data_IF_866286624637
#
_entry.id   IF_866286624637
#
_cell.length_a   1.000
_cell.length_b   1.000
_cell.length_c   1.000
_cell.angle_alpha   90.00
_cell.angle_beta   90.00
_cell.angle_gamma   90.00
#
_symmetry.space_group_name_H-M   'P 1'
#
loop_
_entity.id
_entity.type
_entity.pdbx_description
1 polymer ?
#
# COMPACT_ATOMS: atom_id res chain seq x y z
N UNK A 1 56.33 -34.38 -61.43
CA UNK A 1 57.35 -34.27 -60.58
C UNK A 1 56.66 -33.24 -59.34
N UNK A 2 56.70 -34.60 -57.82
CA UNK A 2 56.09 -33.40 -56.87
C UNK A 2 54.45 -33.73 -56.11
N UNK A 3 54.79 -34.57 -55.34
CA UNK A 3 53.52 -35.17 -54.22
C UNK A 3 53.06 -34.03 -53.49
N UNK A 4 51.24 -34.22 -53.42
CA UNK A 4 50.61 -33.12 -52.54
C UNK A 4 50.46 -34.20 -51.51
N UNK A 5 50.86 -34.05 -50.06
CA UNK A 5 50.43 -34.56 -49.12
C UNK A 5 48.80 -34.03 -48.34
N UNK A 6 48.27 -34.85 -47.90
CA UNK A 6 46.53 -34.47 -47.46
C UNK A 6 47.16 -34.40 -46.12
N UNK A 7 46.51 -33.47 -45.92
CA UNK A 7 45.68 -32.73 -44.15
C UNK A 7 44.87 -33.22 -44.04
N UNK A 8 44.89 -34.10 -42.54
CA UNK A 8 43.54 -34.15 -41.96
C UNK A 8 43.16 -33.73 -41.44
N UNK A 9 41.63 -32.99 -41.33
CA UNK A 9 41.21 -32.15 -41.03
C UNK A 9 40.88 -33.02 -39.12
N UNK A 10 41.45 -32.50 -38.13
CA UNK A 10 41.57 -32.83 -37.07
C UNK A 10 40.30 -32.18 -35.99
N UNK A 11 38.85 -33.31 -36.16
CA UNK A 11 37.26 -32.70 -35.95
C UNK A 11 37.64 -32.58 -34.09
N UNK A 12 37.74 -31.30 -33.61
CA UNK A 12 37.66 -31.24 -32.37
C UNK A 12 36.86 -30.89 -31.97
N UNK A 13 36.11 -32.30 -31.25
CA UNK A 13 34.76 -32.24 -30.87
C UNK A 13 34.92 -32.07 -28.57
N UNK A 14 34.12 -30.48 -29.10
CA UNK A 14 34.11 -29.70 -27.96
C UNK A 14 33.16 -30.08 -27.36
N UNK A 15 33.49 -31.28 -26.45
CA UNK A 15 32.84 -31.85 -25.00
C UNK A 15 32.24 -30.75 -24.34
N UNK A 16 31.06 -30.21 -24.04
CA UNK A 16 31.21 -29.03 -23.19
C UNK A 16 30.45 -29.98 -22.07
N UNK A 17 31.18 -29.69 -21.51
CA UNK A 17 31.44 -30.66 -19.77
C UNK A 17 29.96 -29.58 -19.01
N UNK A 18 29.40 -28.99 -19.09
CA UNK A 18 28.56 -28.58 -18.22
C UNK A 18 28.40 -28.78 -16.77
N UNK A 19 29.87 -28.48 -15.86
CA UNK A 19 30.25 -28.46 -14.53
C UNK A 19 29.23 -27.21 -14.33
N UNK A 20 28.17 -28.21 -13.44
CA UNK A 20 27.48 -27.46 -12.10
C UNK A 20 27.95 -27.86 -11.11
N UNK A 21 28.14 -26.29 -11.13
CA UNK A 21 28.77 -25.80 -9.89
C UNK A 21 28.08 -26.50 -8.50
N UNK A 22 28.61 -27.16 -7.75
CA UNK A 22 27.42 -27.48 -6.81
C UNK A 22 27.47 -25.95 -5.44
N UNK A 23 26.25 -25.85 -5.56
CA UNK A 23 25.53 -24.59 -4.71
C UNK A 23 24.87 -23.16 -5.58
N UNK A 24 24.72 -24.01 -6.86
CA UNK A 24 24.42 -22.99 -7.96
C UNK A 24 23.00 -23.50 -8.91
N UNK A 25 22.32 -24.56 -8.37
CA UNK A 25 21.25 -25.30 -8.84
C UNK A 25 20.59 -25.36 -8.03
N UNK A 26 20.21 -24.66 -6.76
CA UNK A 26 18.55 -24.50 -6.68
C UNK A 26 18.02 -22.96 -6.72
N UNK A 27 17.80 -22.71 -8.33
CA UNK A 27 16.45 -22.40 -7.86
C UNK A 27 15.49 -22.39 -6.95
N UNK A 28 15.20 -22.82 -5.38
CA UNK A 28 14.24 -22.69 -4.73
C UNK A 28 13.20 -21.38 -5.59
N UNK A 29 12.69 -22.31 -6.48
CA UNK A 29 11.09 -21.91 -7.04
C UNK A 29 10.35 -20.87 -5.82
N UNK A 30 11.23 -19.73 -5.58
CA UNK A 30 10.07 -18.95 -4.47
C UNK A 30 8.77 -18.90 -5.18
N UNK A 31 7.79 -20.26 -4.64
CA UNK A 31 6.54 -19.81 -5.49
C UNK A 31 5.76 -18.79 -4.37
N UNK A 32 6.17 -18.15 -3.26
CA UNK A 32 5.52 -16.83 -2.80
C UNK A 32 6.17 -15.68 -3.38
N UNK A 33 5.76 -15.01 -4.16
CA UNK A 33 6.09 -13.52 -4.15
C UNK A 33 5.20 -12.07 -3.87
N UNK A 34 6.08 -11.52 -2.86
CA UNK A 34 5.26 -10.19 -2.52
C UNK A 34 5.90 -8.86 -3.23
N UNK A 35 4.37 -8.49 -3.22
CA UNK A 35 5.36 -6.89 -4.06
C UNK A 35 5.37 -6.15 -2.75
N UNK A 36 6.73 -5.08 -2.93
CA UNK A 36 6.49 -3.72 -2.15
C UNK A 36 6.42 -2.61 -2.53
N UNK A 37 6.10 -1.45 -1.99
CA UNK A 37 5.96 -0.37 -2.90
C UNK A 37 7.46 0.44 -2.19
N UNK A 38 7.51 1.74 -2.69
CA UNK A 38 8.58 2.90 -2.90
C UNK A 38 8.21 4.10 -1.46
N UNK A 39 7.32 3.70 -0.85
CA UNK A 39 6.95 4.29 0.79
C UNK A 39 6.33 3.25 1.55
N UNK A 40 7.05 4.13 2.98
CA UNK A 40 7.60 2.94 4.04
C UNK A 40 6.52 2.02 4.77
N UNK A 41 5.14 2.92 4.06
CA UNK A 41 4.13 1.61 4.80
C UNK A 41 3.74 0.79 3.71
N UNK A 42 3.81 0.91 2.40
CA UNK A 42 3.66 -0.60 1.81
C UNK A 42 5.30 -1.56 1.91
N UNK A 43 6.23 -0.61 2.19
CA UNK A 43 7.43 -1.32 2.30
C UNK A 43 7.24 -2.42 3.97
N UNK A 44 6.75 -2.11 5.21
CA UNK A 44 6.12 -2.44 6.47
C UNK A 44 4.99 -3.96 6.25
N UNK A 45 3.69 -3.53 5.53
CA UNK A 45 3.07 -4.23 5.11
C UNK A 45 3.27 -5.24 4.12
N UNK A 46 4.67 -5.06 3.06
CA UNK A 46 4.80 -6.06 2.72
C UNK A 46 6.19 -6.85 3.43
N UNK A 47 6.56 -6.52 4.51
CA UNK A 47 7.32 -7.72 5.64
C UNK A 47 6.24 -8.09 6.54
N UNK A 48 5.42 -7.82 6.71
CA UNK A 48 4.41 -8.00 7.87
C UNK A 48 3.46 -9.40 7.15
N UNK A 49 3.50 -9.27 5.81
CA UNK A 49 2.94 -10.03 5.13
C UNK A 49 3.61 -11.56 4.64
N UNK A 50 5.11 -11.24 4.47
CA UNK A 50 6.61 -11.63 4.40
C UNK A 50 6.85 -12.91 5.80
N UNK A 51 6.74 -11.78 6.58
CA UNK A 51 7.35 -12.78 8.14
C UNK A 51 5.89 -13.09 8.44
N UNK A 52 4.73 -13.47 8.43
CA UNK A 52 3.52 -14.37 8.45
C UNK A 52 3.67 -15.39 8.40
N UNK A 53 3.60 -15.72 6.55
CA UNK A 53 3.85 -16.37 5.97
C UNK A 53 5.47 -17.64 6.11
N UNK A 54 6.45 -16.69 5.96
CA UNK A 54 7.94 -17.53 6.72
C UNK A 54 7.28 -17.69 7.71
N UNK A 55 6.86 -17.55 8.76
CA UNK A 55 6.67 -18.12 10.72
C UNK A 55 5.27 -19.40 10.36
N UNK A 56 4.19 -18.86 9.55
CA UNK A 56 3.21 -20.05 10.03
C UNK A 56 3.77 -21.01 8.81
N UNK A 57 4.46 -20.87 8.14
CA UNK A 57 4.73 -22.42 6.69
C UNK A 57 6.20 -22.47 6.90
N UNK A 58 6.45 -23.78 5.84
CA UNK A 58 7.93 -24.12 5.92
C UNK A 58 8.36 -23.02 4.32
N UNK A 59 7.26 -22.09 3.59
CA UNK A 59 7.70 -21.52 2.72
C UNK A 59 8.08 -20.71 2.69
N UNK A 60 9.23 -19.93 1.70
CA UNK A 60 10.09 -18.96 1.36
C UNK A 60 9.34 -18.07 0.62
N UNK A 61 9.76 -16.69 0.73
CA UNK A 61 9.64 -15.68 0.56
C UNK A 61 9.93 -14.65 -0.52
N UNK A 62 9.90 -14.67 -1.43
CA UNK A 62 11.01 -13.51 -2.69
C UNK A 62 9.93 -12.13 -2.44
N UNK A 63 10.61 -11.01 -2.31
CA UNK A 63 10.36 -9.69 -2.26
C UNK A 63 10.57 -8.97 -3.75
N UNK A 64 9.72 -8.39 -4.33
CA UNK A 64 9.58 -7.21 -5.10
C UNK A 64 10.05 -5.91 -4.69
N UNK A 65 11.12 -5.54 -4.83
CA UNK A 65 10.94 -4.33 -3.73
C UNK A 65 10.87 -3.00 -4.84
N UNK A 66 10.19 -2.02 -4.48
CA UNK A 66 10.38 -0.41 -4.66
C UNK A 66 9.50 -0.55 -5.91
N UNK A 67 8.07 -1.22 -6.31
CA UNK A 67 7.23 -1.12 -7.66
C UNK A 67 6.64 0.19 -7.31
N UNK A 68 7.33 1.30 -7.90
CA UNK A 68 6.71 2.41 -8.16
C UNK A 68 5.43 2.64 -7.87
N UNK A 69 4.53 2.12 -8.61
CA UNK A 69 3.25 2.80 -8.14
C UNK A 69 2.05 0.64 -8.25
N UNK A 70 0.45 1.56 -7.81
CA UNK A 70 0.00 0.10 -8.37
C UNK A 70 -0.10 -0.40 -9.41
N UNK A 71 -0.20 0.30 -10.73
CA UNK A 71 -0.79 0.24 -11.93
C UNK A 71 1.00 -0.72 -12.46
N UNK A 72 2.14 -0.97 -12.37
CA UNK A 72 3.13 -1.53 -11.89
C UNK A 72 2.85 -2.63 -11.19
N UNK A 73 2.53 -2.33 -10.16
CA UNK A 73 2.20 -3.86 -9.36
C UNK A 73 1.14 -4.79 -9.99
N UNK A 74 -0.11 -3.85 -10.51
CA UNK A 74 -0.95 -4.96 -11.34
C UNK A 74 -0.13 -5.16 -12.82
N UNK A 75 0.56 -4.81 -13.81
CA UNK A 75 1.21 -5.34 -14.54
C UNK A 75 2.31 -6.29 -14.17
N UNK A 76 2.95 -6.48 -12.98
CA UNK A 76 3.59 -7.50 -12.39
C UNK A 76 2.83 -8.98 -12.25
N UNK A 77 1.50 -8.18 -11.40
CA UNK A 77 0.62 -9.53 -11.39
C UNK A 77 0.04 -10.40 -12.63
N UNK A 78 -0.37 -9.54 -13.58
CA UNK A 78 -0.90 -9.95 -15.05
C UNK A 78 0.40 -10.97 -15.82
N UNK A 79 1.78 -10.46 -15.20
CA UNK A 79 2.83 -10.95 -16.44
C UNK A 79 3.36 -12.22 -14.66
N UNK A 80 2.36 -12.61 -14.24
CA UNK A 80 2.92 -13.77 -13.06
C UNK A 80 4.27 -13.39 -12.35
N UNK A 81 4.60 -12.36 -12.57
CA UNK A 81 6.03 -11.63 -11.72
C UNK A 81 5.75 -11.83 -9.99
N UNK A 82 4.56 -11.60 -9.80
CA UNK A 82 4.43 -11.33 -8.79
C UNK A 82 2.73 -12.59 -8.19
N UNK A 83 2.47 -12.33 -6.66
CA UNK A 83 1.27 -12.94 -7.14
C UNK A 83 0.60 -12.68 -5.45
N UNK A 84 1.55 -12.22 -4.39
CA UNK A 84 0.55 -11.66 -3.38
C UNK A 84 1.20 -9.74 -3.36
N UNK A 85 0.01 -9.22 -2.62
CA UNK A 85 0.43 -7.58 -2.55
C UNK A 85 0.10 -7.15 -0.74
N UNK A 86 1.40 -6.65 -0.57
CA UNK A 86 0.57 -6.25 1.23
C UNK A 86 -0.05 -5.58 0.96
N UNK A 87 -0.38 -4.44 0.54
CA UNK A 87 -1.14 -2.75 0.42
C UNK A 87 -1.39 -2.81 -0.75
N UNK A 88 -2.94 -2.68 -1.13
CA UNK A 88 -3.30 -1.79 -2.09
C UNK A 88 -4.79 -1.71 -1.85
N UNK A 89 -5.17 -0.43 -2.10
CA UNK A 89 -6.18 0.63 -1.93
C UNK A 89 -7.30 0.94 -2.55
N UNK A 90 -8.37 0.59 -1.78
CA UNK A 90 -9.87 0.28 -2.26
C UNK A 90 -9.75 1.71 -3.57
N UNK A 91 -9.53 3.09 -3.49
CA UNK A 91 -9.89 4.13 -3.91
C UNK A 91 -9.03 3.98 -5.48
N UNK A 92 -7.68 4.21 -4.92
CA UNK A 92 -6.47 3.92 -6.21
C UNK A 92 -7.22 2.40 -7.18
N UNK A 93 -7.27 1.83 -6.50
CA UNK A 93 -7.40 0.88 -7.89
C UNK A 93 -9.01 1.01 -8.47
N UNK A 94 -10.12 1.85 -7.63
CA UNK A 94 -11.37 1.83 -8.12
C UNK A 94 -11.01 2.77 -9.64
N UNK A 95 -10.47 4.08 -9.22
CA UNK A 95 -9.88 4.58 -10.42
C UNK A 95 -9.20 4.50 -11.01
N UNK A 96 -7.98 3.73 -11.06
CA UNK A 96 -6.97 3.45 -11.45
C UNK A 96 -6.84 1.96 -12.26
N UNK A 97 -7.38 0.66 -11.76
CA UNK A 97 -7.26 -0.54 -12.55
C UNK A 97 -8.62 -1.35 -13.18
N UNK A 98 -9.31 -0.23 -12.30
CA UNK A 98 -10.62 -0.70 -12.63
C UNK A 98 -11.48 0.14 -13.51
N UNK A 99 -10.87 1.52 -13.62
CA UNK A 99 -11.44 2.50 -14.29
C UNK A 99 -12.94 2.69 -14.05
N UNK A 100 -13.40 2.42 -12.99
CA UNK A 100 -14.43 2.85 -12.22
C UNK A 100 -14.71 4.31 -11.76
N UNK A 101 -15.76 5.09 -11.38
CA UNK A 101 -15.64 6.26 -10.65
C UNK A 101 -15.12 5.99 -8.95
N UNK A 102 -14.72 7.35 -8.09
CA UNK A 102 -14.54 7.40 -7.02
C UNK A 102 -16.05 6.77 -5.93
N UNK A 103 -15.43 6.36 -5.15
CA UNK A 103 -16.98 5.93 -4.24
C UNK A 103 -16.24 6.34 -2.70
N UNK A 104 -16.78 6.88 -2.18
CA UNK A 104 -16.97 7.85 -1.06
C UNK A 104 -17.26 6.89 0.79
N UNK A 105 -18.14 5.64 0.19
CA UNK A 105 -18.71 5.08 1.28
C UNK A 105 -17.92 3.57 1.31
N UNK A 106 -17.41 3.43 2.22
CA UNK A 106 -16.10 2.56 2.26
C UNK A 106 -16.86 1.20 2.69
N UNK A 107 -17.82 1.04 2.46
CA UNK A 107 -18.48 -0.32 2.74
C UNK A 107 -18.29 -0.80 0.81
N UNK A 108 -19.22 0.15 0.55
CA UNK A 108 -19.57 0.27 -1.04
C UNK A 108 -17.88 -0.02 -1.85
N UNK A 109 -17.33 0.75 -1.75
CA UNK A 109 -15.61 0.95 -2.12
C UNK A 109 -15.16 -0.62 -2.11
N UNK A 110 -15.03 -1.07 -1.04
CA UNK A 110 -14.87 -2.41 -0.50
C UNK A 110 -15.17 -4.11 -1.24
N UNK A 111 -16.89 -3.81 -1.43
CA UNK A 111 -17.48 -4.57 -2.34
C UNK A 111 -17.12 -4.30 -3.72
N UNK A 112 -17.17 -3.30 -4.27
CA UNK A 112 -16.68 -3.31 -5.81
C UNK A 112 -15.48 -3.36 -6.08
N UNK A 113 -14.34 -3.27 -5.37
CA UNK A 113 -13.07 -3.53 -5.69
C UNK A 113 -12.85 -5.08 -5.45
N UNK A 114 -13.38 -5.60 -4.45
CA UNK A 114 -13.70 -7.47 -4.06
C UNK A 114 -14.01 -8.36 -5.56
N UNK A 115 -15.41 -7.58 -5.41
CA UNK A 115 -16.14 -8.10 -6.39
C UNK A 115 -15.29 -8.36 -8.21
N UNK A 116 -15.10 -6.44 -8.74
CA UNK A 116 -14.47 -6.83 -9.75
C UNK A 116 -13.21 -7.37 -9.78
N UNK A 117 -11.75 -7.20 -8.87
CA UNK A 117 -10.63 -8.19 -8.89
C UNK A 117 -11.17 -9.27 -9.20
N UNK A 118 -11.82 -9.93 -8.50
CA UNK A 118 -12.00 -11.52 -8.87
C UNK A 118 -12.73 -11.73 -9.67
N UNK A 119 -13.24 -10.73 -10.91
CA UNK A 119 -14.13 -11.12 -11.72
C UNK A 119 -13.20 -10.69 -12.59
N UNK A 120 -12.29 -9.95 -13.14
CA UNK A 120 -11.65 -9.23 -14.07
C UNK A 120 -9.86 -9.59 -14.02
N UNK A 121 -9.67 -10.01 -12.81
CA UNK A 121 -8.22 -10.35 -12.30
C UNK A 121 -8.05 -11.23 -12.06
N UNK A 122 -8.99 -12.48 -11.68
CA UNK A 122 -8.48 -13.61 -10.82
C UNK A 122 -7.88 -13.00 -9.32
N UNK A 123 -8.73 -12.09 -8.83
CA UNK A 123 -7.61 -11.79 -7.63
C UNK A 123 -8.54 -11.94 -6.62
N UNK A 124 -8.13 -12.12 -5.38
CA UNK A 124 -8.85 -12.16 -3.91
C UNK A 124 -7.67 -10.83 -3.24
N UNK A 125 -9.54 -10.26 -3.02
CA UNK A 125 -9.05 -8.66 -2.14
C UNK A 125 -9.33 -8.87 -0.66
N UNK A 126 -8.74 -9.16 0.21
CA UNK A 126 -9.00 -9.46 1.79
C UNK A 126 -9.63 -8.58 2.09
N UNK A 127 -10.15 -8.02 3.18
CA UNK A 127 -10.30 -7.43 4.27
C UNK A 127 -9.62 -6.63 4.50
N UNK A 128 -9.72 -5.03 4.72
CA UNK A 128 -8.80 -4.12 5.28
C UNK A 128 -7.94 -4.25 6.50
N UNK A 129 -6.96 -4.08 6.62
CA UNK A 129 -6.00 -3.60 7.85
C UNK A 129 -6.53 -3.49 8.99
N UNK A 130 -7.74 -2.33 8.41
CA UNK A 130 -8.30 -1.51 9.61
C UNK A 130 -8.23 0.34 9.70
N UNK A 131 -7.20 0.53 8.50
CA UNK A 131 -6.83 1.90 8.49
C UNK A 131 -7.23 2.31 7.02
N UNK A 132 -7.31 3.74 6.45
CA UNK A 132 -7.93 4.59 5.22
C UNK A 132 -6.67 5.45 5.30
N UNK A 133 -6.28 5.04 4.47
CA UNK A 133 -4.97 5.81 3.82
C UNK A 133 -5.14 7.29 2.89
N UNK A 134 -6.35 8.52 3.16
CA UNK A 134 -6.55 9.24 2.38
C UNK A 134 -5.69 10.59 2.08
N UNK A 135 -5.87 11.20 1.59
CA UNK A 135 -5.62 13.29 1.90
C UNK A 135 -6.42 13.22 3.13
N UNK A 136 -5.99 14.26 3.78
CA UNK A 136 -6.75 15.03 5.20
C UNK A 136 -5.63 16.51 5.23
N UNK A 137 -6.69 17.15 5.29
CA UNK A 137 -6.50 18.32 5.97
C UNK A 137 -6.21 18.37 7.68
N UNK A 138 -5.12 18.65 7.92
CA UNK A 138 -4.25 19.30 8.92
C UNK A 138 -4.34 20.82 9.91
N UNK A 139 -3.69 20.47 10.75
CA UNK A 139 -3.42 21.91 11.82
C UNK A 139 -2.72 21.15 12.79
N UNK A 140 -2.10 22.58 13.87
CA UNK A 140 -1.23 22.53 14.74
C UNK A 140 -2.15 22.10 15.88
N UNK A 141 -2.15 21.64 16.96
CA UNK A 141 -2.93 21.31 17.97
C UNK A 141 -3.25 22.63 18.77
N UNK A 142 -2.31 23.26 18.76
CA UNK A 142 -2.77 25.05 19.47
C UNK A 142 -3.93 25.78 18.81
N UNK A 143 -3.75 25.93 16.84
CA UNK A 143 -4.34 26.08 16.38
C UNK A 143 -5.64 25.84 16.39
N UNK A 144 -5.95 24.62 16.02
CA UNK A 144 -7.11 23.48 16.51
C UNK A 144 -7.89 23.94 17.63
N UNK A 145 -7.24 23.96 18.82
CA UNK A 145 -7.77 24.34 19.81
C UNK A 145 -8.12 26.19 20.15
N UNK A 146 -7.39 26.80 19.49
CA UNK A 146 -7.80 28.38 19.74
C UNK A 146 -8.66 28.71 18.79
N UNK A 147 -9.12 27.83 16.99
CA UNK A 147 -10.36 28.04 16.49
C UNK A 147 -11.34 27.12 16.78
N UNK A 148 -11.16 26.09 17.56
CA UNK A 148 -12.08 25.02 17.81
C UNK A 148 -12.39 24.30 16.63
N UNK A 149 -11.55 23.94 15.86
CA UNK A 149 -11.45 23.01 14.90
C UNK A 149 -11.64 21.74 14.89
N UNK A 150 -12.41 20.98 14.29
CA UNK A 150 -12.22 19.47 13.88
C UNK A 150 -12.57 18.97 12.86
N UNK A 151 -13.54 19.89 12.00
CA UNK A 151 -13.71 19.85 10.45
C UNK A 151 -13.52 20.36 9.14
N UNK A 152 -13.28 20.00 8.56
CA UNK A 152 -12.84 20.76 7.25
C UNK A 152 -13.82 21.80 6.88
N UNK A 153 -15.10 21.59 7.08
CA UNK A 153 -16.26 23.18 6.89
C UNK A 153 -16.17 24.18 7.79
N UNK A 154 -15.27 23.66 8.92
CA UNK A 154 -14.85 24.70 9.86
C UNK A 154 -13.71 25.96 9.65
N UNK A 155 -13.19 25.93 8.75
CA UNK A 155 -11.96 26.50 8.07
C UNK A 155 -12.76 27.40 6.91
N UNK A 156 -13.91 27.08 6.47
CA UNK A 156 -14.82 28.50 6.13
C UNK A 156 -15.19 29.91 6.49
N UNK A 157 -14.68 29.57 8.26
CA UNK A 157 -14.51 30.93 8.85
C UNK A 157 -13.11 31.74 8.86
N UNK A 158 -11.99 30.99 8.28
CA UNK A 158 -10.33 31.37 8.39
C UNK A 158 -9.75 31.26 6.63
N UNK A 159 -11.10 31.09 5.73
CA UNK A 159 -10.77 30.94 4.71
C UNK A 159 -9.84 32.62 3.63
N UNK A 160 -10.36 33.23 4.80
CA UNK A 160 -9.46 34.98 3.97
C UNK A 160 -7.96 35.23 4.60
N UNK A 161 -7.85 34.65 5.32
CA UNK A 161 -6.85 34.75 7.09
C UNK A 161 -5.83 33.58 6.92
N UNK A 162 -5.83 32.46 6.86
CA UNK A 162 -5.10 31.27 7.03
C UNK A 162 -4.80 31.25 6.01
N UNK A 163 -3.04 30.60 6.68
CA UNK A 163 -2.41 30.19 5.17
C UNK A 163 -2.20 28.77 4.90
N UNK A 164 -2.91 28.51 3.50
CA UNK A 164 -3.13 26.47 3.16
C UNK A 164 -1.66 26.11 2.30
N UNK A 165 -1.19 25.02 2.77
CA UNK A 165 -0.42 24.68 2.24
C UNK A 165 -0.78 23.45 1.95
N UNK A 166 -0.55 23.13 0.75
CA UNK A 166 -1.37 21.37 0.01
C UNK A 166 -0.46 20.58 -1.48
N UNK A 167 -0.67 19.46 -0.95
CA UNK A 167 0.53 18.58 -2.00
C UNK A 167 0.00 19.09 -3.33
N UNK A 168 0.82 19.42 -4.56
CA UNK A 168 0.99 19.94 -5.62
C UNK A 168 0.61 19.05 -6.02
N UNK A 169 0.18 17.46 -6.11
CA UNK A 169 -0.81 16.42 -6.83
C UNK A 169 -2.01 16.26 -6.98
N UNK A 170 -2.40 17.22 -5.46
CA UNK A 170 -3.69 17.51 -5.43
C UNK A 170 -4.78 18.19 -5.69
N UNK A 171 -3.93 18.95 -6.44
CA UNK A 171 -4.73 20.50 -6.95
C UNK A 171 -5.39 20.27 -8.29
N UNK A 172 -5.20 19.69 -8.73
CA UNK A 172 -5.85 18.87 -10.57
C UNK A 172 -6.49 18.01 -10.61
N UNK A 173 -6.33 17.01 -9.08
CA UNK A 173 -7.21 15.41 -9.63
C UNK A 173 -8.74 16.02 -9.92
N UNK A 174 -8.81 15.51 -11.21
CA UNK A 174 -10.41 14.50 -11.10
C UNK A 174 -11.43 14.32 -10.06
N UNK A 175 -12.12 14.72 -9.41
CA UNK A 175 -13.14 14.71 -8.84
C UNK A 175 -13.02 14.84 -7.15
N UNK A 176 -12.03 14.93 -7.00
CA UNK A 176 -11.53 15.46 -5.39
C UNK A 176 -10.52 15.92 -5.27
N UNK A 177 -10.02 16.60 -6.03
CA UNK A 177 -8.84 17.69 -5.99
C UNK A 177 -9.59 19.16 -5.77
N UNK A 178 -8.72 20.39 -6.15
CA UNK A 178 -9.02 21.81 -5.26
C UNK A 178 -10.31 22.12 -5.92
N UNK A 179 -10.83 21.65 -7.18
CA UNK A 179 -12.21 22.50 -8.08
C UNK A 179 -12.72 21.54 -7.31
N UNK A 180 -13.15 20.11 -6.93
CA UNK A 180 -13.69 19.78 -6.27
C UNK A 180 -14.28 20.16 -4.76
N UNK A 181 -13.50 20.37 -4.07
CA UNK A 181 -13.17 20.77 -2.75
C UNK A 181 -14.29 22.23 -2.86
N UNK A 182 -13.81 23.18 -3.91
CA UNK A 182 -14.41 24.52 -3.84
C UNK A 182 -16.01 24.03 -4.18
N UNK A 183 -16.23 23.31 -5.13
CA UNK A 183 -17.71 22.97 -5.74
C UNK A 183 -18.66 22.09 -4.33
N UNK A 184 -17.99 21.21 -3.10
CA UNK A 184 -18.44 21.05 -2.21
C UNK A 184 -18.80 21.61 -1.04
N UNK A 185 -17.53 22.06 -0.50
CA UNK A 185 -17.17 22.59 0.42
C UNK A 185 -17.68 24.29 0.29
N UNK A 186 -18.04 24.68 -0.55
CA UNK A 186 -18.72 26.22 -0.82
C UNK A 186 -17.85 27.12 -0.83
N UNK A 187 -16.37 27.49 -0.57
CA UNK A 187 -15.85 27.96 -0.49
C UNK A 187 -14.36 28.41 -0.94
N UNK A 188 -13.69 28.95 -0.93
CA UNK A 188 -12.02 28.91 -1.50
C UNK A 188 -11.12 29.55 -0.53
N UNK A 189 -9.78 29.18 -0.30
CA UNK A 189 -8.24 29.81 0.37
C UNK A 189 -8.10 30.67 -0.15
N UNK A 190 -8.12 31.86 0.29
CA UNK A 190 -7.43 33.81 -0.13
C UNK A 190 -6.28 33.52 -0.40
N UNK A 191 -5.09 32.71 0.85
CA UNK A 191 -4.09 32.45 1.19
C UNK A 191 -3.55 31.02 0.56
N UNK A 192 -3.52 30.27 -0.45
CA UNK A 192 -3.81 28.94 -1.07
C UNK A 192 -2.02 28.54 -1.26
N UNK A 193 -1.61 27.93 -0.99
CA UNK A 193 0.44 27.61 -1.60
C UNK A 193 0.43 26.07 -1.65
N UNK A 194 0.38 25.84 -3.18
CA UNK A 194 0.90 24.24 -3.92
C UNK A 194 2.19 24.14 -3.50
N UNK A 195 2.66 23.29 -3.19
CA UNK A 195 4.21 22.40 -2.41
C UNK A 195 4.18 21.01 -2.29
N UNK A 196 5.49 20.54 -2.51
CA UNK A 196 5.39 19.04 -2.50
C UNK A 196 4.89 18.14 -0.96
N UNK A 197 4.50 17.19 -1.43
CA UNK A 197 3.71 16.38 -0.43
C UNK A 197 5.07 16.30 0.86
N UNK A 198 6.07 16.62 0.79
CA UNK A 198 7.02 15.71 1.65
C UNK A 198 7.79 17.33 2.22
N UNK A 199 7.19 18.52 1.84
CA UNK A 199 7.57 19.76 2.57
C UNK A 199 6.11 19.80 3.86
N UNK A 200 4.73 19.35 3.23
CA UNK A 200 3.43 20.16 3.96
C UNK A 200 3.56 20.09 5.46
N UNK A 201 4.07 18.91 5.82
CA UNK A 201 3.91 18.62 7.33
C UNK A 201 5.01 19.88 8.06
N UNK A 202 6.53 20.09 7.74
CA UNK A 202 7.28 20.91 8.08
C UNK A 202 6.75 22.06 8.19
N UNK A 203 6.38 22.70 6.88
CA UNK A 203 5.82 23.86 6.28
C UNK A 203 4.68 24.02 8.09
N UNK A 204 3.69 23.03 8.11
CA UNK A 204 2.89 23.11 9.34
C UNK A 204 3.50 23.35 10.52
N UNK A 205 4.65 22.46 10.76
CA UNK A 205 4.95 22.71 12.56
C UNK A 205 5.67 23.84 12.76
N UNK A 206 6.41 24.66 11.84
CA UNK A 206 6.78 25.39 11.86
C UNK A 206 5.96 26.96 11.70
N UNK A 207 4.91 26.36 11.92
CA UNK A 207 3.87 27.83 11.86
C UNK A 207 4.42 28.69 10.44
N UNK A 208 4.89 27.90 9.15
CA UNK A 208 4.65 28.74 7.92
C UNK A 208 3.08 28.70 6.67
N UNK A 209 2.67 27.36 7.73
CA UNK A 209 1.12 27.31 7.67
C UNK A 209 0.77 27.16 8.17
N UNK A 210 -0.77 27.02 8.57
CA UNK A 210 -1.74 27.51 8.91
C UNK A 210 -2.75 26.11 8.79
N UNK A 211 -2.70 25.88 7.62
CA UNK A 211 -3.31 24.23 7.49
C UNK A 211 -2.61 23.80 6.85
N UNK A 212 -2.79 22.52 6.36
CA UNK A 212 -1.81 21.57 5.45
C UNK A 212 -3.20 20.69 5.17
N UNK A 213 -2.65 20.25 3.62
CA UNK A 213 -3.34 18.50 3.01
C UNK A 213 -2.07 18.11 2.63
N UNK A 214 -2.14 16.87 3.52
CA UNK A 214 -1.69 15.40 3.77
C UNK A 214 -1.72 14.24 3.41
N UNK A 215 -1.20 13.43 3.45
CA UNK A 215 -1.83 12.01 3.70
C UNK A 215 -2.40 11.44 4.94
N UNK A 216 -3.34 10.99 5.55
CA UNK A 216 -3.67 11.01 7.05
C UNK A 216 -3.04 9.97 7.92
N UNK A 217 -1.72 8.87 7.02
CA UNK A 217 -0.77 8.15 7.52
C UNK A 217 0.56 8.39 7.95
N UNK A 218 0.45 9.32 7.47
CA UNK A 218 1.92 10.08 7.56
C UNK A 218 2.89 10.08 9.16
N UNK A 219 3.84 9.65 9.29
CA UNK A 219 4.42 9.60 10.87
C UNK A 219 4.62 10.54 10.95
N UNK A 220 4.94 11.88 10.86
CA UNK A 220 4.80 13.24 10.68
C UNK A 220 3.71 13.63 12.10
N UNK A 221 2.28 13.68 11.42
CA UNK A 221 1.29 13.63 12.30
C UNK A 221 1.96 13.58 14.12
N UNK A 222 1.85 12.61 13.85
CA UNK A 222 2.45 11.59 15.54
C UNK A 222 3.45 13.08 15.92
N UNK A 223 4.83 13.05 15.13
CA UNK A 223 5.95 13.76 15.54
C UNK A 223 5.59 15.28 15.84
N UNK A 224 4.84 15.70 15.24
CA UNK A 224 4.64 16.96 15.34
C UNK A 224 3.46 17.51 16.12
N UNK A 225 2.88 16.48 16.48
CA UNK A 225 1.35 16.62 17.29
C UNK A 225 0.36 17.39 16.54
N UNK A 226 0.35 16.77 15.44
CA UNK A 226 -0.71 17.13 14.12
C UNK A 226 -1.95 17.22 14.34
N UNK A 227 -3.12 18.23 14.10
CA UNK A 227 -4.81 17.62 14.25
C UNK A 227 -4.76 16.87 13.32
N UNK A 228 -5.67 15.93 13.05
CA UNK A 228 -6.49 16.15 11.50
C UNK A 228 -8.02 16.20 11.69
N UNK A 229 -8.58 17.15 10.52
CA UNK A 229 -9.94 17.38 10.17
C UNK A 229 -10.63 16.61 9.80
N UNK A 230 -12.01 16.24 10.30
CA UNK A 230 -12.68 15.34 9.49
C UNK A 230 -13.31 15.82 8.53
N UNK A 231 -13.32 15.15 7.40
CA UNK A 231 -13.91 15.64 6.39
C UNK A 231 -15.42 15.17 5.78
N UNK A 232 -16.18 16.21 6.70
CA UNK A 232 -17.47 16.14 7.26
C UNK A 232 -18.60 16.13 5.88
N UNK A 233 -17.94 16.69 5.21
CA UNK A 233 -18.34 16.49 3.79
C UNK A 233 -17.88 15.54 2.77
N UNK A 234 -17.29 14.66 3.04
CA UNK A 234 -17.36 13.49 2.19
C UNK A 234 -16.07 13.73 0.84
N UNK A 235 -15.38 14.61 0.97
CA UNK A 235 -14.88 15.17 -0.39
C UNK A 235 -13.65 13.60 -0.99
N UNK A 236 -13.09 13.29 0.04
CA UNK A 236 -12.12 11.84 -0.34
C UNK A 236 -12.75 10.72 -0.19
N UNK A 237 -12.50 10.35 -1.61
CA UNK A 237 -12.41 8.48 -1.55
C UNK A 237 -12.40 7.99 -0.46
N UNK A 238 -12.98 6.61 -0.01
CA UNK A 238 -12.18 5.77 0.78
C UNK A 238 -11.07 5.35 -0.11
N UNK A 239 -9.72 5.19 1.02
CA UNK A 239 -8.79 4.64 0.55
C UNK A 239 -8.37 2.86 1.82
N UNK A 240 -9.21 2.08 2.04
CA UNK A 240 -8.98 1.09 2.89
C UNK A 240 -7.99 0.11 2.01
N UNK A 241 -7.15 -0.01 3.21
CA UNK A 241 -5.57 -0.55 2.52
C UNK A 241 -5.91 -2.33 3.23
N UNK A 242 -5.82 -2.98 2.08
CA UNK A 242 -5.58 -4.47 2.09
C UNK A 242 -4.86 -5.34 1.35
N UNK A 243 -4.55 -6.60 1.75
CA UNK A 243 -3.74 -7.70 1.81
C UNK A 243 -4.56 -8.04 0.01
N UNK A 244 -4.07 -8.54 -0.87
CA UNK A 244 -4.15 -8.82 -2.08
C UNK A 244 -3.67 -10.15 -3.01
N UNK A 245 -4.15 -10.99 -3.24
CA UNK A 245 -3.62 -12.72 -3.57
C UNK A 245 -3.99 -12.69 -4.85
N UNK A 246 -3.29 -13.51 -5.84
CA UNK A 246 -3.57 -14.26 -7.02
C UNK A 246 -4.78 -15.71 -6.45
N UNK A 247 -5.83 -15.82 -6.90
CA UNK A 247 -6.52 -17.44 -6.87
C UNK A 247 -5.38 -18.60 -7.14
N UNK A 248 -4.49 -18.29 -8.14
CA UNK A 248 -3.54 -19.55 -8.93
C UNK A 248 -2.79 -19.41 -7.24
N UNK A 249 -2.47 -18.69 -6.87
CA UNK A 249 -1.52 -19.43 -5.40
C UNK A 249 -2.01 -19.10 -4.07
N UNK A 250 -3.40 -18.71 -3.94
CA UNK A 250 -4.48 -19.22 -2.70
C UNK A 250 -4.72 -20.85 -3.36
N UNK A 251 -4.92 -21.49 -4.44
CA UNK A 251 -4.92 -22.30 -4.89
C UNK A 251 -4.23 -23.90 -4.47
N UNK A 252 -2.58 -23.58 -4.40
CA UNK A 252 -1.56 -23.86 -4.27
C UNK A 252 -1.00 -24.26 -2.98
N UNK A 253 -1.60 -22.96 -2.40
CA UNK A 253 -1.00 -22.45 -0.73
C UNK A 253 -2.49 -22.20 -0.10
N UNK A 254 -3.36 -23.14 0.19
CA UNK A 254 -4.59 -22.53 0.92
C UNK A 254 -4.66 -21.82 2.07
N UNK A 255 -3.85 -22.18 3.15
CA UNK A 255 -3.44 -21.78 4.06
C UNK A 255 -2.99 -20.50 4.42
N UNK A 256 -2.52 -19.78 2.84
CA UNK A 256 -2.55 -18.60 2.85
C UNK A 256 -3.64 -17.69 3.18
N UNK A 257 -4.76 -18.23 2.43
CA UNK A 257 -6.10 -17.94 3.16
C UNK A 257 -6.32 -17.21 4.41
N UNK A 258 -5.98 -18.34 5.55
CA UNK A 258 -6.32 -18.00 6.93
C UNK A 258 -4.79 -16.60 7.25
N UNK A 259 -3.34 -17.14 7.07
CA UNK A 259 -2.70 -16.57 7.06
C UNK A 259 -2.78 -14.86 6.92
N UNK A 260 -3.59 -14.13 5.62
CA UNK A 260 -4.12 -13.25 5.43
C UNK A 260 -4.84 -12.64 5.75
N UNK A 261 -5.70 -13.58 6.52
CA UNK A 261 -7.26 -13.07 7.23
C UNK A 261 -7.11 -12.65 8.86
N UNK A 262 -5.68 -13.46 9.38
CA UNK A 262 -5.10 -12.72 10.48
C UNK A 262 -5.09 -11.51 10.39
N UNK A 263 -4.67 -10.82 9.70
CA UNK A 263 -4.40 -9.15 9.36
C UNK A 263 -5.88 -8.47 9.49
N UNK A 264 -6.98 -8.61 8.90
CA UNK A 264 -8.09 -8.33 9.53
C UNK A 264 -7.87 -6.99 10.76
N UNK A 265 -8.47 -6.08 10.70
CA UNK A 265 -8.41 -5.04 11.62
C UNK A 265 -7.09 -4.81 12.13
N UNK A 266 -6.13 -5.36 11.84
CA UNK A 266 -5.02 -5.32 12.28
C UNK A 266 -4.19 -3.92 13.34
N UNK A 267 -4.47 -3.34 12.05
CA UNK A 267 -3.57 -1.79 12.10
C UNK A 267 -4.79 -0.40 11.66
N UNK A 268 -4.93 0.57 13.50
CA UNK A 268 -5.41 1.60 12.94
C UNK A 268 -4.99 2.09 12.10
N UNK A 269 -5.67 3.61 11.84
CA UNK A 269 -4.67 4.96 11.44
C UNK A 269 -3.72 5.58 12.37
N UNK A 270 -4.33 5.34 13.26
CA UNK A 270 -3.09 5.81 14.25
C UNK A 270 -1.46 5.07 14.78
N UNK A 271 -2.42 3.69 14.80
CA UNK A 271 -1.00 2.88 14.72
C UNK A 271 -0.33 2.71 13.09
N UNK A 272 -0.86 2.71 12.24
CA UNK A 272 -0.03 2.76 10.76
C UNK A 272 0.41 4.52 10.72
N UNK A 273 0.63 5.34 11.60
CA UNK A 273 1.45 6.55 11.54
C UNK A 273 2.74 6.36 12.65
N UNK A 274 2.11 5.51 13.60
CA UNK A 274 2.73 5.24 14.83
C UNK A 274 4.09 4.06 13.85
N UNK A 275 3.78 3.11 12.92
CA UNK A 275 4.26 2.48 12.23
C UNK A 275 5.35 3.26 11.14
N UNK A 276 5.19 4.12 10.40
CA UNK A 276 5.38 5.06 9.25
C UNK A 276 5.94 6.02 9.80
N UNK A 277 6.43 6.54 11.26
CA UNK A 277 7.00 7.09 12.09
C UNK A 277 8.77 6.55 12.35
N UNK A 278 8.36 5.48 12.99
CA UNK A 278 9.79 4.18 13.10
C UNK A 278 10.47 4.42 11.97
N UNK A 279 9.45 3.83 10.64
CA UNK A 279 10.66 3.49 9.69
C UNK A 279 11.00 5.19 8.72
N UNK A 280 9.98 5.77 9.00
CA UNK A 280 10.38 7.37 7.97
C UNK A 280 11.55 7.99 8.83
N UNK A 281 11.40 9.08 9.99
CA UNK A 281 11.70 9.36 11.09
C UNK A 281 12.37 9.22 11.81
N UNK A 282 12.61 7.98 12.45
CA UNK A 282 13.52 7.05 13.62
C UNK A 282 14.48 6.04 12.71
N UNK A 283 14.38 5.89 11.18
CA UNK A 283 15.07 5.29 10.28
C UNK A 283 15.24 3.76 10.96
N UNK A 284 14.30 3.08 11.46
CA UNK A 284 14.44 2.05 11.73
C UNK A 284 14.13 0.88 10.41
N UNK A 285 14.87 -0.35 10.14
CA UNK A 285 14.36 -0.72 8.65
C UNK A 285 12.79 -1.18 8.61
N UNK A 286 11.71 -1.08 7.32
CA UNK A 286 10.67 -1.43 7.70
C UNK A 286 10.47 -3.20 7.82
N UNK A 287 11.57 -4.39 7.46
CA UNK A 287 11.75 -5.37 8.35
C UNK A 287 11.56 -5.42 10.06
N UNK A 288 12.28 -4.41 10.57
CA UNK A 288 12.19 -4.34 12.18
C UNK A 288 11.14 -3.71 12.57
N UNK A 289 10.82 -2.88 12.01
CA UNK A 289 9.50 -2.45 12.60
C UNK A 289 7.98 -3.46 12.25
N UNK A 290 8.12 -4.36 10.95
CA UNK A 290 7.17 -5.24 10.64
C UNK A 290 7.09 -6.47 12.25
N UNK A 291 8.14 -6.80 12.45
CA UNK A 291 8.80 -7.77 13.31
C UNK A 291 8.05 -7.38 14.64
N UNK A 292 8.45 -6.37 15.27
CA UNK A 292 8.26 -5.51 16.55
C UNK A 292 6.82 -5.32 16.50
N UNK A 293 6.13 -4.91 15.35
CA UNK A 293 4.51 -5.01 15.43
C UNK A 293 4.24 -6.23 15.72
N UNK A 294 4.33 -7.60 14.96
CA UNK A 294 3.97 -8.79 15.12
C UNK A 294 4.12 -9.17 15.98
N UNK A 295 4.85 -9.24 16.54
CA UNK A 295 5.57 -9.89 18.38
C UNK A 295 4.96 -9.18 19.11
N UNK A 296 4.83 -7.83 19.26
CA UNK A 296 4.34 -7.33 20.23
C UNK A 296 3.01 -7.60 20.59
N UNK A 297 2.44 -7.65 19.28
CA UNK A 297 0.72 -8.03 19.39
C UNK A 297 0.15 -9.33 19.09
N UNK A 298 1.33 -10.36 19.27
CA UNK A 298 0.86 -11.78 19.31
C UNK A 298 0.24 -12.34 17.79
N UNK A 299 0.77 -11.77 17.11
CA UNK A 299 0.47 -12.15 15.40
C UNK A 299 0.75 -13.34 14.88
N UNK A 300 2.23 -13.99 15.62
CA UNK A 300 2.85 -15.53 15.80
C UNK A 300 1.91 -16.14 16.57
N UNK A 301 1.12 -15.98 17.58
CA UNK A 301 0.35 -17.07 18.29
C UNK A 301 -1.04 -17.51 17.16
N UNK A 302 -1.79 -17.88 17.99
CA UNK A 302 -3.07 -18.54 17.43
C UNK A 302 -4.03 -17.60 17.44
N UNK A 303 -4.04 -16.52 16.03
CA UNK A 303 -4.97 -15.85 16.11
C UNK A 303 -6.18 -16.34 15.56
N UNK A 304 -7.20 -15.94 16.17
CA UNK A 304 -8.93 -16.33 15.66
C UNK A 304 -8.94 -15.66 14.29
N UNK A 305 -9.58 -16.46 13.67
CA UNK A 305 -10.02 -15.06 12.19
C UNK A 305 -11.12 -15.21 11.70
N UNK A 306 -11.70 -14.46 11.03
CA UNK A 306 -13.19 -14.28 10.90
C UNK A 306 -13.99 -15.92 10.00
N UNK A 307 -14.41 -16.65 10.62
CA UNK A 307 -14.98 -17.63 9.74
C UNK A 307 -15.77 -17.73 8.61
N UNK A 308 -16.60 -15.85 8.57
CA UNK A 308 -17.55 -15.81 7.72
C UNK A 308 -16.61 -15.24 6.33
N UNK A 309 -15.15 -14.27 6.52
CA UNK A 309 -14.80 -14.32 5.62
C UNK A 309 -13.88 -15.19 4.93
N UNK A 310 -13.71 -16.35 5.94
CA UNK A 310 -12.87 -17.72 5.66
C UNK A 310 -13.45 -18.09 4.70
N UNK A 311 -14.79 -18.82 4.91
CA UNK A 311 -15.81 -19.48 4.25
C UNK A 311 -16.01 -18.72 2.61
N UNK A 312 -15.75 -17.38 2.60
CA UNK A 312 -16.08 -16.48 1.36
C UNK A 312 -15.21 -16.40 0.63
N UNK A 313 -14.18 -16.59 1.46
CA UNK A 313 -12.99 -16.42 0.05
C UNK A 313 -11.91 -17.83 -0.38
N UNK A 314 -12.73 -19.24 0.23
CA UNK A 314 -12.67 -20.37 -0.02
C UNK A 314 -13.74 -20.87 -0.70
N UNK A 315 -14.82 -20.45 -0.67
CA UNK A 315 -15.79 -20.43 -2.12
C UNK A 315 -15.27 -19.70 -3.19
N UNK A 316 -15.15 -18.39 -2.86
CA UNK A 316 -14.36 -17.51 -4.15
C UNK A 316 -13.53 -18.37 -4.93
N UNK A 317 -12.60 -19.06 -4.09
CA UNK A 317 -11.25 -19.48 -4.70
C UNK A 317 -11.45 -20.65 -5.36
N UNK A 318 -12.55 -21.32 -4.87
CA UNK A 318 -13.27 -22.98 -5.47
C UNK A 318 -14.31 -22.59 -6.92
N UNK A 319 -14.35 -21.52 -7.31
CA UNK A 319 -15.42 -21.11 -8.06
C UNK A 319 -14.78 -20.92 -9.46
N UNK A 320 -13.10 -20.43 -9.12
CA UNK A 320 -12.57 -20.06 -10.63
C UNK A 320 -11.95 -20.94 -10.77
#
# INVERSE_FOLDING_TARGET
MKKLKGAVPLLLALVLVSCSLPGVSSSVENDIIVASGTYTERQILAEIVTQMVEHDTDLSVTQIKNLGSTTMTHIAMEKKSLNVVGGMYTGTSLTGELAMTPETDPEKAMELVRTNYLKKFNRIWFPSYGFDNTYAFMVRKDFAEQHHLSKVSQLEALKDTAKVGVDSSWVERPGDGYEAFKAKYGFEFSNFYSMDIGLVYSALASGNMDVVLGYSTDGRINSYDLVLLEDDLKLFPAYDCSPVATVEILKKYPELIEILLKLEGSISSEKMQELNKQASEDRIEPQIVAKEFLEENHYFDDVQVNEKELERIRGEVNVQ
#
